data_IF_046144251854
#
_entry.id   IF_046144251854
#
_cell.length_a   1.000
_cell.length_b   1.000
_cell.length_c   1.000
_cell.angle_alpha   90.00
_cell.angle_beta   90.00
_cell.angle_gamma   90.00
#
_symmetry.space_group_name_H-M   'P 1'
#
loop_
_entity.id
_entity.type
_entity.pdbx_description
1 polymer ?
#
# COMPACT_ATOMS: atom_id res chain seq x y z
N UNK A 1 -7.23 -18.11 10.55
CA UNK A 1 -7.30 -16.83 10.27
C UNK A 1 -6.95 -16.48 9.23
N UNK A 2 -5.54 -16.43 8.85
CA UNK A 2 -4.78 -15.84 7.26
C UNK A 2 -5.88 -16.66 5.96
N UNK A 3 -6.00 -17.96 5.80
CA UNK A 3 -6.82 -18.16 5.03
C UNK A 3 -8.26 -18.29 5.01
N UNK A 4 -9.04 -17.49 6.33
CA UNK A 4 -9.86 -16.55 6.30
C UNK A 4 -10.00 -15.12 5.67
N UNK A 5 -9.07 -14.34 6.17
CA UNK A 5 -8.77 -13.17 5.35
C UNK A 5 -8.47 -13.01 3.79
N UNK A 6 -7.40 -13.94 3.58
CA UNK A 6 -7.91 -14.13 2.11
C UNK A 6 -8.77 -14.61 1.31
N UNK A 7 -9.68 -15.64 1.61
CA UNK A 7 -11.00 -15.58 0.98
C UNK A 7 -11.77 -14.13 0.78
N UNK A 8 -11.83 -13.57 2.42
CA UNK A 8 -13.03 -12.78 2.14
C UNK A 8 -11.92 -11.33 1.26
N UNK A 9 -10.67 -11.07 1.15
CA UNK A 9 -10.16 -10.21 0.28
C UNK A 9 -10.59 -10.60 -1.12
N UNK A 10 -10.22 -12.29 -1.25
CA UNK A 10 -10.17 -12.59 -2.59
C UNK A 10 -11.79 -12.42 -3.39
N UNK A 11 -12.70 -12.45 -2.25
CA UNK A 11 -14.35 -12.38 -2.61
C UNK A 11 -14.43 -10.73 -2.84
N UNK A 12 -13.64 -10.27 -1.96
CA UNK A 12 -13.95 -8.18 -2.02
C UNK A 12 -13.29 -8.25 -3.48
N UNK A 13 -11.91 -8.47 -3.93
CA UNK A 13 -11.88 -8.28 -5.65
C UNK A 13 -12.47 -9.03 -6.59
N UNK A 14 -12.51 -9.98 -6.16
CA UNK A 14 -14.00 -10.52 -7.31
C UNK A 14 -14.74 -9.71 -7.53
N UNK A 15 -15.80 -9.87 -6.10
CA UNK A 15 -16.57 -8.71 -6.55
C UNK A 15 -16.64 -7.07 -7.04
N UNK A 16 -15.64 -6.67 -6.87
CA UNK A 16 -15.09 -5.19 -7.37
C UNK A 16 -14.97 -5.92 -9.09
N UNK A 17 -14.41 -6.36 -9.56
CA UNK A 17 -14.28 -6.66 -10.31
C UNK A 17 -15.12 -7.29 -11.78
N UNK A 18 -16.21 -7.91 -10.96
CA UNK A 18 -17.60 -8.11 -11.82
C UNK A 18 -18.46 -6.70 -11.55
N UNK A 19 -18.29 -5.81 -10.37
CA UNK A 19 -19.40 -4.66 -10.37
C UNK A 19 -18.70 -3.79 -11.63
N UNK A 20 -17.20 -3.46 -11.59
CA UNK A 20 -17.16 -2.83 -12.92
C UNK A 20 -17.37 -3.43 -14.10
N UNK A 21 -17.43 -4.52 -14.52
CA UNK A 21 -18.11 -5.03 -15.86
C UNK A 21 -19.42 -4.88 -15.45
N UNK A 22 -20.17 -5.27 -14.86
CA UNK A 22 -21.42 -5.31 -15.06
C UNK A 22 -22.75 -3.72 -14.09
N UNK A 23 -21.67 -3.66 -13.54
CA UNK A 23 -22.43 -1.78 -12.46
C UNK A 23 -21.54 -0.79 -12.64
N UNK A 24 -20.78 -0.48 -13.78
CA UNK A 24 -19.37 0.30 -14.38
C UNK A 24 -19.83 1.80 -13.36
N UNK A 25 -21.30 1.93 -13.59
CA UNK A 25 -21.89 3.56 -12.53
C UNK A 25 -21.65 3.49 -11.09
N UNK A 26 -22.15 1.99 -10.89
CA UNK A 26 -21.67 1.88 -8.88
C UNK A 26 -20.18 1.94 -8.88
N UNK A 27 -19.29 1.27 -9.74
CA UNK A 27 -17.84 1.16 -9.98
C UNK A 27 -17.14 2.51 -10.03
N UNK A 28 -17.53 3.43 -10.84
CA UNK A 28 -17.09 4.77 -10.80
C UNK A 28 -17.44 5.97 -9.91
N UNK A 29 -18.27 5.66 -9.06
CA UNK A 29 -19.26 6.44 -8.08
C UNK A 29 -18.06 6.16 -6.87
N UNK A 30 -17.67 4.88 -6.79
CA UNK A 30 -17.00 4.44 -5.52
C UNK A 30 -15.08 4.66 -5.92
N UNK A 31 -15.22 4.69 -7.11
CA UNK A 31 -13.33 5.03 -7.49
C UNK A 31 -13.76 6.73 -7.21
N UNK A 32 -14.24 7.45 -7.25
CA UNK A 32 -14.78 8.63 -7.03
C UNK A 32 -14.97 9.28 -5.69
N UNK A 33 -15.48 8.12 -4.67
CA UNK A 33 -15.94 8.67 -3.46
C UNK A 33 -14.81 7.62 -2.63
N UNK A 34 -14.34 6.66 -2.76
CA UNK A 34 -13.33 5.74 -1.97
C UNK A 34 -12.10 5.71 -2.54
N UNK A 35 -11.48 7.59 -2.76
CA UNK A 35 -10.22 7.90 -2.90
C UNK A 35 -8.98 7.52 -1.83
N UNK A 36 -7.56 7.33 -2.07
CA UNK A 36 -6.77 6.57 -1.29
C UNK A 36 -6.75 8.22 0.02
N UNK A 37 -6.35 7.65 0.82
CA UNK A 37 -6.56 8.98 1.31
C UNK A 37 -5.44 9.36 2.63
N UNK A 38 -4.29 8.36 2.59
CA UNK A 38 -3.08 8.58 3.43
C UNK A 38 -1.83 8.69 2.58
N UNK A 39 -2.11 8.44 1.14
CA UNK A 39 -0.67 8.82 0.25
C UNK A 39 -1.23 10.50 -0.46
N UNK A 40 -2.46 10.89 -0.47
CA UNK A 40 -3.01 12.18 -0.57
C UNK A 40 -3.65 13.02 0.47
N UNK A 41 -2.96 12.71 1.70
CA UNK A 41 -3.41 13.84 2.58
C UNK A 41 -1.71 14.37 2.75
N UNK A 42 -1.85 15.82 3.65
CA UNK A 42 -0.98 16.59 3.94
C UNK A 42 0.29 15.79 4.76
N UNK A 43 -0.33 14.84 5.19
CA UNK A 43 0.93 14.22 5.89
C UNK A 43 1.90 13.17 5.09
N UNK A 44 1.46 13.23 3.56
CA UNK A 44 2.51 12.70 2.50
C UNK A 44 4.04 13.16 2.73
N UNK A 45 4.12 14.22 2.65
CA UNK A 45 6.25 15.00 3.01
C UNK A 45 6.84 14.43 4.20
N UNK A 46 5.64 14.66 5.35
CA UNK A 46 5.75 14.40 6.60
C UNK A 46 6.36 12.78 7.00
N UNK A 47 5.65 11.90 6.21
CA UNK A 47 5.81 10.21 5.91
C UNK A 47 7.20 9.99 5.40
N UNK A 48 7.03 10.82 3.84
CA UNK A 48 8.36 10.60 3.14
C UNK A 48 9.50 10.98 3.93
N UNK A 49 9.46 12.03 5.05
CA UNK A 49 10.76 12.53 5.65
C UNK A 49 11.11 11.43 6.70
N UNK A 50 9.94 10.80 7.76
CA UNK A 50 9.74 10.22 8.67
C UNK A 50 10.80 8.87 8.30
N UNK A 51 10.23 8.20 7.25
CA UNK A 51 10.73 6.82 6.20
C UNK A 51 12.24 7.08 6.27
N UNK A 52 12.74 8.71 5.40
CA UNK A 52 13.82 8.44 4.86
C UNK A 52 14.63 9.20 6.56
N UNK A 53 14.14 9.40 7.38
CA UNK A 53 15.37 10.01 8.48
C UNK A 53 15.56 8.43 9.43
N UNK A 54 13.93 7.17 9.20
CA UNK A 54 13.92 6.58 10.22
C UNK A 54 15.42 5.11 9.52
N UNK A 55 15.73 5.76 7.98
CA UNK A 55 16.37 4.61 7.66
C UNK A 55 17.52 5.04 7.76
N UNK A 56 17.88 6.28 7.60
CA UNK A 56 19.53 6.86 7.53
C UNK A 56 19.82 6.45 9.44
N UNK A 57 18.93 6.32 10.19
CA UNK A 57 19.57 5.69 12.19
C UNK A 57 19.51 4.23 11.78
N UNK A 58 18.82 3.28 10.69
CA UNK A 58 19.40 2.16 10.53
C UNK A 58 20.74 2.02 10.07
N UNK A 59 21.13 2.75 8.81
CA UNK A 59 22.40 2.85 7.76
C UNK A 59 23.28 2.78 8.97
N UNK A 60 23.14 3.88 9.67
CA UNK A 60 24.19 4.24 11.11
C UNK A 60 24.52 3.04 11.63
N UNK A 61 23.58 2.24 12.05
CA UNK A 61 23.69 1.20 12.62
C UNK A 61 24.63 -0.09 12.64
N UNK A 62 24.29 -0.24 10.92
CA UNK A 62 25.38 -1.02 9.83
C UNK A 62 26.66 -1.19 10.47
N UNK A 63 27.62 -2.17 10.25
CA UNK A 63 28.73 -2.33 10.55
C UNK A 63 28.98 -2.67 8.97
N UNK A 64 30.22 -1.72 8.54
CA UNK A 64 30.39 -0.98 7.22
C UNK A 64 31.31 -1.83 6.29
N UNK A 65 31.72 -3.14 6.96
CA UNK A 65 32.34 -4.13 6.52
C UNK A 65 31.46 -5.48 6.10
N UNK A 66 31.24 -5.96 7.52
CA UNK A 66 30.29 -6.87 7.38
C UNK A 66 29.19 -6.56 6.83
N UNK A 67 28.07 -5.60 6.73
CA UNK A 67 26.71 -5.29 6.41
C UNK A 67 26.80 -4.78 5.08
N UNK A 68 27.77 -4.62 4.49
CA UNK A 68 28.30 -3.48 3.03
C UNK A 68 27.00 -4.00 1.96
N UNK A 69 26.61 -5.27 1.92
CA UNK A 69 25.70 -5.56 1.01
C UNK A 69 24.25 -5.40 1.34
N UNK A 70 23.48 -5.03 2.58
CA UNK A 70 22.45 -4.02 3.11
C UNK A 70 22.59 -2.97 3.32
N UNK A 71 23.66 -2.54 3.35
CA UNK A 71 23.61 -0.78 3.62
C UNK A 71 23.54 -0.64 1.81
N UNK A 72 24.07 -0.75 0.71
CA UNK A 72 23.68 -0.66 -0.42
C UNK A 72 22.40 -0.64 -0.75
N UNK A 73 22.05 -2.14 -0.74
CA UNK A 73 20.58 -2.29 -0.78
C UNK A 73 19.39 -1.06 -0.11
N UNK A 74 19.86 -0.67 1.07
CA UNK A 74 18.93 0.10 2.16
C UNK A 74 18.81 1.81 1.47
N UNK A 75 20.10 2.13 0.96
CA UNK A 75 20.89 2.90 0.35
C UNK A 75 20.04 3.63 -1.05
N UNK A 76 19.66 2.41 -1.48
CA UNK A 76 19.27 2.42 -3.20
C UNK A 76 17.77 2.56 -2.48
N UNK A 77 16.76 1.96 -1.62
CA UNK A 77 15.72 1.96 -1.49
C UNK A 77 15.25 3.48 -0.51
N UNK A 78 16.10 3.88 0.38
CA UNK A 78 16.19 5.13 0.48
C UNK A 78 16.57 6.29 -0.34
N UNK A 79 16.38 6.39 -1.44
CA UNK A 79 16.92 7.27 -2.05
C UNK A 79 15.47 6.86 -3.35
N UNK A 80 14.55 6.26 -3.35
CA UNK A 80 13.54 6.01 -3.74
C UNK A 80 12.30 6.05 -3.48
N UNK A 81 12.25 6.19 -1.80
CA UNK A 81 11.20 6.56 -0.70
C UNK A 81 9.96 7.50 -1.54
N UNK A 82 10.20 8.98 -2.12
CA UNK A 82 9.50 10.03 -2.50
C UNK A 82 8.98 9.54 -3.71
N UNK A 83 9.35 8.85 -4.71
CA UNK A 83 8.89 8.29 -5.98
C UNK A 83 7.82 6.79 -6.16
N UNK A 84 8.47 5.82 -5.44
CA UNK A 84 7.73 4.61 -4.78
C UNK A 84 6.28 5.21 -4.51
N UNK A 85 6.21 6.18 -3.16
CA UNK A 85 5.36 6.67 -2.74
C UNK A 85 4.26 7.80 -3.57
N UNK A 86 4.88 8.17 -4.55
CA UNK A 86 4.47 9.08 -5.50
C UNK A 86 3.65 8.13 -6.59
N UNK A 87 4.32 7.16 -6.95
CA UNK A 87 3.75 6.51 -7.83
C UNK A 87 2.12 5.66 -7.77
N UNK A 88 2.32 5.29 -6.21
CA UNK A 88 1.04 4.96 -5.28
C UNK A 88 -0.28 5.48 -5.60
N UNK A 89 -0.02 7.16 -5.99
CA UNK A 89 -1.55 7.81 -6.09
C UNK A 89 -1.82 7.59 -7.37
N UNK A 90 -1.44 6.60 -8.40
CA UNK A 90 -1.51 6.77 -9.85
C UNK A 90 -2.36 5.50 -9.87
N UNK A 91 -3.89 5.35 -9.54
CA UNK A 91 -4.56 4.44 -9.66
C UNK A 91 -4.83 3.88 -11.35
N UNK A 92 -4.48 4.76 -12.24
CA UNK A 92 -4.71 4.63 -13.57
C UNK A 92 -3.84 3.27 -14.16
N UNK A 93 -1.93 3.32 -13.33
CA UNK A 93 -1.42 2.41 -13.67
C UNK A 93 -1.99 0.74 -13.52
N UNK A 94 -2.40 0.70 -12.69
CA UNK A 94 -3.36 -0.87 -12.62
C UNK A 94 -4.06 -1.05 -13.81
N UNK A 95 -4.60 -0.52 -14.23
CA UNK A 95 -5.87 -0.24 -16.07
C UNK A 95 -6.80 -1.14 -15.16
N UNK A 96 -7.59 -1.86 -16.34
CA UNK A 96 -8.64 -3.09 -16.58
C UNK A 96 -8.23 -4.05 -15.14
N UNK A 97 -7.35 -4.11 -14.40
CA UNK A 97 -7.18 -4.77 -13.37
C UNK A 97 -7.42 -4.41 -12.07
N UNK A 98 -7.33 -2.84 -11.88
CA UNK A 98 -7.44 -2.45 -11.08
C UNK A 98 -8.99 -2.89 -9.84
N UNK A 99 -8.67 -3.00 -8.95
CA UNK A 99 -10.28 -3.15 -6.96
C UNK A 99 -10.38 -2.01 -6.78
N UNK A 100 -11.71 -2.12 -6.00
CA UNK A 100 -11.60 -1.35 -5.19
C UNK A 100 -10.93 -2.26 -3.62
N UNK A 101 -10.01 -1.78 -3.07
CA UNK A 101 -8.72 -2.57 -1.64
C UNK A 101 -9.28 -2.49 -0.81
N UNK A 102 -8.74 -2.92 0.65
CA UNK A 102 -9.18 -2.32 1.75
C UNK A 102 -8.52 -0.90 2.73
N UNK A 103 -7.14 -0.44 1.31
CA UNK A 103 -6.46 0.27 1.78
C UNK A 103 -5.66 -0.25 3.17
N UNK A 104 -5.73 -0.91 4.08
CA UNK A 104 -5.04 -0.82 5.48
C UNK A 104 -5.05 -2.52 5.68
N UNK A 105 -4.92 -3.18 4.65
CA UNK A 105 -4.76 -4.77 5.14
C UNK A 105 -4.18 -5.44 6.04
N UNK A 106 -3.35 -5.04 7.45
CA UNK A 106 -2.89 -5.00 8.36
C UNK A 106 -3.52 -6.12 9.34
N UNK A 107 -2.70 -6.69 9.94
CA UNK A 107 -3.54 -8.11 11.12
C UNK A 107 -4.50 -7.43 12.25
N UNK A 108 -4.39 -6.16 12.61
CA UNK A 108 -5.21 -5.63 13.80
C UNK A 108 -6.24 -4.56 13.03
N UNK A 109 -6.65 -4.64 11.65
CA UNK A 109 -7.74 -4.10 11.13
C UNK A 109 -8.56 -5.44 10.89
N UNK A 110 -8.58 -6.76 11.50
CA UNK A 110 -9.09 -7.63 10.60
C UNK A 110 -10.32 -8.07 12.25
N UNK A 111 -11.31 -8.48 11.95
CA UNK A 111 -11.98 -8.78 13.25
C UNK A 111 -12.42 -10.19 12.99
N UNK A 112 -12.28 -11.34 14.23
CA UNK A 112 -13.01 -12.51 13.74
C UNK A 112 -13.84 -12.65 14.54
N UNK A 113 -15.20 -13.08 14.45
CA UNK A 113 -16.10 -13.34 15.13
C UNK A 113 -16.34 -15.16 15.43
N UNK A 114 -16.03 -15.31 16.69
CA UNK A 114 -15.74 -16.64 17.07
C UNK A 114 -17.47 -16.88 17.77
N UNK A 115 -17.89 -17.79 17.83
CA UNK A 115 -19.11 -18.18 18.35
C UNK A 115 -18.42 -19.31 19.70
#
# INVERSE_FOLDING_TARGET
HALFVMKELGKLHGMSLAMRDQKPEVFKYLQENCGETFFNSNLFESVVTMITKLGNMVLESYDPISDSLYIEALQGSLKKVGDTFAEKKQVERYGKYAVINHGDAQMRNFMFKYG
#
